data_IF_018935273621
#
_entry.id   IF_018935273621
#
_cell.length_a   1.000
_cell.length_b   1.000
_cell.length_c   1.000
_cell.angle_alpha   90.00
_cell.angle_beta   90.00
_cell.angle_gamma   90.00
#
_symmetry.space_group_name_H-M   'P 1'
#
loop_
_entity.id
_entity.type
_entity.pdbx_description
1 polymer ?
#
# COMPACT_ATOMS: atom_id res chain seq x y z
N UNK A 1 -3.28 -18.68 14.65
CA UNK A 1 -4.86 -19.13 14.58
C UNK A 1 -5.63 -18.19 15.44
N UNK A 2 -5.22 -17.22 16.56
CA UNK A 2 -5.90 -16.03 16.39
C UNK A 2 -6.51 -15.04 15.03
N UNK A 3 -5.55 -14.72 14.80
CA UNK A 3 -5.53 -13.82 13.41
C UNK A 3 -6.50 -14.01 12.92
N UNK A 4 -6.71 -15.16 12.19
CA UNK A 4 -7.69 -16.10 10.80
C UNK A 4 -9.02 -15.57 11.86
N UNK A 5 -9.61 -16.11 12.68
CA UNK A 5 -10.81 -15.72 13.44
C UNK A 5 -10.93 -14.19 13.68
N UNK A 6 -10.28 -13.52 13.83
CA UNK A 6 -10.55 -11.95 13.90
C UNK A 6 -10.64 -11.32 12.83
N UNK A 7 -10.35 -11.82 11.38
CA UNK A 7 -10.23 -11.74 9.75
C UNK A 7 -11.82 -12.36 9.52
N UNK A 8 -12.33 -13.37 10.22
CA UNK A 8 -13.62 -13.55 10.16
C UNK A 8 -14.54 -12.67 9.94
N UNK A 9 -14.57 -12.40 12.13
CA UNK A 9 -15.58 -11.31 11.81
C UNK A 9 -15.84 -10.12 11.53
N UNK A 10 -14.38 -9.81 10.82
CA UNK A 10 -14.22 -8.06 10.31
C UNK A 10 -14.52 -8.38 8.73
N UNK A 11 -14.37 -9.35 8.04
CA UNK A 11 -14.84 -9.55 6.54
C UNK A 11 -16.55 -9.90 6.94
N UNK A 12 -17.30 -10.11 7.77
CA UNK A 12 -18.60 -10.52 7.47
C UNK A 12 -18.92 -9.07 7.64
N UNK A 13 -18.08 -8.46 8.95
CA UNK A 13 -18.85 -6.91 9.08
C UNK A 13 -18.95 -6.54 7.84
N UNK A 14 -17.69 -6.19 7.61
CA UNK A 14 -17.58 -5.62 5.87
C UNK A 14 -18.66 -6.29 4.86
N UNK A 15 -19.14 -7.09 4.82
CA UNK A 15 -20.31 -7.76 3.91
C UNK A 15 -21.32 -7.29 4.09
N UNK A 16 -21.61 -6.76 5.42
CA UNK A 16 -22.64 -5.98 5.92
C UNK A 16 -22.88 -4.58 5.58
N UNK A 17 -21.65 -3.93 5.51
CA UNK A 17 -21.58 -2.78 5.47
C UNK A 17 -21.73 -2.41 3.73
N UNK A 18 -21.94 -3.60 2.67
CA UNK A 18 -22.43 -3.65 1.88
C UNK A 18 -23.51 -2.73 1.29
N UNK A 19 -24.65 -3.25 2.23
CA UNK A 19 -25.89 -2.83 2.01
C UNK A 19 -26.05 -1.97 3.31
N UNK A 20 -25.73 -1.64 4.62
CA UNK A 20 -26.09 -1.02 5.54
C UNK A 20 -25.10 -0.23 6.26
N UNK A 21 -24.29 0.02 4.98
CA UNK A 21 -23.04 1.22 5.14
C UNK A 21 -22.72 1.90 6.92
N UNK A 22 -24.03 2.67 7.00
CA UNK A 22 -23.75 3.81 8.03
C UNK A 22 -24.38 3.05 9.30
N UNK A 23 -25.29 2.10 8.88
CA UNK A 23 -25.93 1.40 10.40
C UNK A 23 -24.53 0.63 11.07
N UNK A 24 -23.93 0.29 9.74
CA UNK A 24 -22.85 -0.83 10.32
C UNK A 24 -21.61 0.20 11.29
N UNK A 25 -21.17 1.33 10.37
CA UNK A 25 -20.52 2.41 10.81
C UNK A 25 -20.76 2.66 12.15
N UNK A 26 -22.21 2.80 12.64
CA UNK A 26 -22.57 3.28 14.06
C UNK A 26 -22.87 2.12 14.78
N UNK A 27 -22.85 1.21 14.52
CA UNK A 27 -22.97 -0.09 15.59
C UNK A 27 -20.95 -0.29 15.79
N UNK A 28 -20.32 0.04 15.03
CA UNK A 28 -18.88 -0.18 14.88
C UNK A 28 -18.18 1.11 15.96
N UNK A 29 -18.75 2.53 15.51
CA UNK A 29 -18.56 3.58 16.99
C UNK A 29 -19.05 3.38 18.32
N UNK A 30 -20.31 2.79 18.47
CA UNK A 30 -20.84 2.19 19.44
C UNK A 30 -20.02 1.25 20.48
N UNK A 31 -20.02 0.26 19.50
CA UNK A 31 -18.95 -0.80 20.19
C UNK A 31 -17.22 -0.09 20.75
N UNK A 32 -16.70 0.87 20.06
CA UNK A 32 -15.80 1.22 20.28
C UNK A 32 -16.09 2.40 21.19
N UNK A 33 -17.03 2.52 21.50
CA UNK A 33 -17.11 3.86 23.03
C UNK A 33 -17.61 2.63 24.10
N UNK A 34 -17.63 1.44 24.00
CA UNK A 34 -18.13 0.49 25.24
C UNK A 34 -17.26 0.66 26.41
N UNK A 35 -17.51 0.45 27.59
CA UNK A 35 -16.59 0.44 28.89
C UNK A 35 -15.19 -0.89 28.28
N UNK A 36 -15.95 -1.52 27.87
CA UNK A 36 -14.40 -2.89 27.79
C UNK A 36 -13.46 -2.31 26.54
N UNK A 37 -13.48 -1.31 25.86
CA UNK A 37 -12.73 -0.87 24.70
C UNK A 37 -11.68 0.57 25.87
N UNK A 38 -13.06 1.46 26.74
CA UNK A 38 -12.41 2.56 27.17
C UNK A 38 -11.59 2.21 28.36
N UNK A 39 -12.07 1.16 29.03
CA UNK A 39 -11.19 0.85 30.32
C UNK A 39 -9.59 0.77 30.45
N UNK A 40 -8.79 0.82 29.51
CA UNK A 40 -7.63 0.20 29.13
C UNK A 40 -6.53 2.01 29.48
N UNK A 41 -7.47 2.65 29.88
CA UNK A 41 -6.42 4.26 29.89
C UNK A 41 -6.19 4.66 31.07
N UNK A 42 -6.60 3.64 32.38
CA UNK A 42 -5.98 3.90 34.08
C UNK A 42 -5.12 2.52 34.23
N UNK A 43 -4.50 2.95 35.15
CA UNK A 43 -3.43 2.54 35.71
C UNK A 43 -4.21 1.49 37.14
N UNK A 44 -4.26 0.28 36.44
CA UNK A 44 -4.16 -0.64 38.08
C UNK A 44 -3.95 -1.75 38.10
N UNK A 45 -2.49 -2.44 38.44
CA UNK A 45 -1.78 -3.27 38.22
C UNK A 45 -2.10 -4.54 39.35
N UNK A 46 -2.51 -5.35 39.09
CA UNK A 46 -2.34 -6.36 39.78
C UNK A 46 -3.24 -7.90 39.38
N UNK A 47 -4.44 -7.62 38.76
CA UNK A 47 -5.17 -8.96 37.53
C UNK A 47 -5.11 -8.41 36.01
N UNK A 48 -4.08 -8.24 35.73
CA UNK A 48 -4.37 -7.48 34.50
C UNK A 48 -3.93 -8.10 32.86
N UNK A 49 -3.44 -9.54 32.81
CA UNK A 49 -2.41 -9.74 31.42
C UNK A 49 -3.93 -10.66 30.44
N UNK A 50 -4.80 -11.25 31.46
CA UNK A 50 -5.57 -12.09 30.57
C UNK A 50 -6.39 -11.10 29.63
N UNK A 51 -7.32 -9.86 30.76
CA UNK A 51 -8.08 -8.78 30.30
C UNK A 51 -7.32 -7.80 29.32
N UNK A 52 -6.03 -7.74 29.49
CA UNK A 52 -5.47 -6.81 28.45
C UNK A 52 -5.35 -7.58 27.26
N UNK A 53 -4.41 -9.06 27.25
CA UNK A 53 -4.69 -9.38 25.78
C UNK A 53 -6.35 -9.53 25.20
N UNK A 54 -7.13 -10.06 26.04
CA UNK A 54 -8.58 -9.59 24.87
C UNK A 54 -9.14 -8.35 24.53
N UNK A 55 -8.94 -7.20 25.48
CA UNK A 55 -8.64 -5.87 24.94
C UNK A 55 -8.08 -5.58 23.33
N UNK A 56 -7.24 -5.97 23.62
CA UNK A 56 -5.89 -5.72 22.57
C UNK A 56 -6.85 -6.36 21.20
N UNK A 57 -7.08 -7.95 21.40
CA UNK A 57 -8.15 -8.41 20.61
C UNK A 57 -9.31 -8.11 19.75
N UNK A 58 -10.05 -7.55 20.99
CA UNK A 58 -11.04 -6.52 20.36
C UNK A 58 -10.56 -5.11 19.75
N UNK A 59 -9.86 -4.64 20.09
CA UNK A 59 -9.33 -3.29 19.05
C UNK A 59 -9.02 -3.83 17.81
N UNK A 60 -7.56 -4.62 18.06
CA UNK A 60 -7.47 -5.68 16.90
C UNK A 60 -8.63 -6.26 15.70
N UNK A 61 -9.76 -6.48 16.01
CA UNK A 61 -10.87 -6.51 15.78
C UNK A 61 -11.36 -5.76 14.95
N UNK A 62 -11.43 -4.64 15.99
CA UNK A 62 -12.85 -3.22 15.53
C UNK A 62 -11.70 -2.41 14.25
N UNK A 63 -10.22 -2.45 14.47
CA UNK A 63 -9.49 -1.96 13.52
C UNK A 63 -9.87 -2.34 11.81
N UNK A 64 -9.66 -3.66 11.96
CA UNK A 64 -9.83 -4.79 10.74
C UNK A 64 -10.96 -4.46 10.22
N UNK A 65 -12.45 -4.54 10.99
CA UNK A 65 -13.98 -3.89 10.55
C UNK A 65 -13.29 -2.96 10.11
N UNK A 66 -13.14 -1.92 10.51
CA UNK A 66 -12.55 -0.86 9.67
C UNK A 66 -12.58 -0.56 8.25
N UNK A 67 -11.20 -1.52 8.13
CA UNK A 67 -10.33 -2.01 6.82
C UNK A 67 -11.55 -2.47 5.72
N UNK A 68 -12.27 -3.89 6.39
CA UNK A 68 -13.52 -4.07 5.73
C UNK A 68 -14.32 -3.53 5.08
N UNK A 69 -14.98 -2.59 6.02
CA UNK A 69 -16.05 -1.79 5.95
C UNK A 69 -15.57 -0.45 4.64
N UNK A 70 -14.06 -0.15 4.93
CA UNK A 70 -13.46 0.34 3.39
C UNK A 70 -13.81 -0.47 1.95
N UNK A 71 -13.15 -1.59 2.68
CA UNK A 71 -13.00 -2.19 1.11
C UNK A 71 -13.65 -2.88 0.81
N UNK A 72 -15.63 -2.88 1.48
CA UNK A 72 -16.55 -3.45 0.55
C UNK A 72 -17.54 -2.53 1.04
N UNK A 73 -18.01 -1.43 1.46
CA UNK A 73 -18.62 -0.32 0.86
C UNK A 73 -19.14 0.37 -0.09
N UNK A 74 -20.31 0.67 -0.11
CA UNK A 74 -20.88 1.02 -1.50
C UNK A 74 -20.11 2.34 -1.88
N UNK A 75 -19.34 1.82 -3.16
CA UNK A 75 -18.57 2.92 -4.07
C UNK A 75 -18.53 4.22 -4.20
N UNK A 76 -20.32 4.83 -3.82
CA UNK A 76 -20.87 6.26 -4.26
C UNK A 76 -20.96 6.99 -2.87
N UNK A 77 -20.44 6.34 -2.01
CA UNK A 77 -20.76 6.65 -0.20
C UNK A 77 -19.61 6.68 1.10
N UNK A 78 -18.84 5.61 0.08
CA UNK A 78 -17.97 5.47 1.23
C UNK A 78 -16.52 6.28 1.34
N UNK A 79 -16.03 7.08 0.29
CA UNK A 79 -14.88 7.96 0.10
C UNK A 79 -15.19 8.64 1.27
N UNK A 80 -16.13 9.53 1.64
CA UNK A 80 -16.45 10.51 2.58
C UNK A 80 -16.64 9.81 3.68
N UNK A 81 -17.05 8.93 3.63
CA UNK A 81 -16.91 8.23 5.33
C UNK A 81 -15.19 7.74 5.47
N UNK A 82 -14.56 7.26 4.48
CA UNK A 82 -12.78 6.92 4.68
C UNK A 82 -12.47 8.05 4.95
N UNK A 83 -12.71 9.35 4.32
CA UNK A 83 -11.98 10.57 4.83
C UNK A 83 -11.93 11.47 5.60
N UNK A 84 -13.55 11.25 6.31
CA UNK A 84 -13.72 12.52 7.42
C UNK A 84 -14.03 11.27 8.85
N UNK A 85 -13.92 10.06 8.75
CA UNK A 85 -14.40 9.28 10.09
C UNK A 85 -13.45 8.00 10.14
N UNK A 86 -13.42 7.42 9.16
CA UNK A 86 -12.75 5.71 9.45
C UNK A 86 -11.00 5.78 9.64
N UNK A 87 -10.40 6.78 9.06
CA UNK A 87 -8.82 6.93 8.84
C UNK A 87 -8.54 7.24 9.98
N UNK A 88 -9.31 8.44 11.03
CA UNK A 88 -9.06 8.94 12.42
C UNK A 88 -9.23 7.99 13.27
N UNK A 89 -10.14 7.03 13.14
CA UNK A 89 -10.25 5.99 14.19
C UNK A 89 -9.23 5.08 13.99
N UNK A 90 -8.78 4.70 12.73
CA UNK A 90 -7.62 3.86 12.58
C UNK A 90 -6.56 4.64 13.32
N UNK A 91 -6.40 5.68 12.56
CA UNK A 91 -5.30 6.52 13.45
C UNK A 91 -4.62 6.32 15.08
N UNK A 92 -6.11 6.70 15.85
CA UNK A 92 -6.05 6.57 17.54
C UNK A 92 -5.45 5.82 18.01
N UNK A 93 -5.24 4.32 17.29
CA UNK A 93 -4.70 3.26 18.06
C UNK A 93 -3.37 2.95 17.33
N UNK A 94 -2.64 3.80 16.52
CA UNK A 94 -0.94 3.44 16.26
C UNK A 94 -0.26 3.49 17.37
N UNK A 95 -0.46 4.48 18.73
CA UNK A 95 0.33 4.08 19.91
C UNK A 95 0.18 3.00 20.48
N UNK A 96 0.54 1.88 20.13
CA UNK A 96 0.29 0.95 20.74
C UNK A 96 1.68 -0.44 20.62
N UNK A 97 2.02 -1.15 21.49
CA UNK A 97 3.28 -2.02 21.67
C UNK A 97 2.73 -3.35 21.18
N UNK A 98 1.51 -3.36 21.29
CA UNK A 98 1.18 -4.87 21.10
C UNK A 98 0.97 -5.20 19.62
N UNK A 99 1.11 -6.59 18.98
CA UNK A 99 2.09 -6.47 17.81
C UNK A 99 1.17 -7.06 16.63
N UNK A 100 -0.37 -7.68 17.27
CA UNK A 100 -1.45 -8.24 16.53
C UNK A 100 -1.97 -6.76 16.34
N UNK A 101 -2.47 -5.60 17.40
CA UNK A 101 -2.62 -4.04 17.08
C UNK A 101 -2.10 -3.94 15.91
N UNK A 102 -0.87 -3.61 16.15
CA UNK A 102 0.24 -3.28 14.74
C UNK A 102 0.06 -3.57 13.79
N UNK A 103 0.01 -5.39 13.42
CA UNK A 103 -0.45 -5.97 12.18
C UNK A 103 -2.12 -5.74 12.00
N UNK A 104 -2.90 -5.09 12.58
CA UNK A 104 -4.27 -4.98 12.43
C UNK A 104 -4.67 -3.57 11.77
N UNK A 105 -3.68 -2.76 11.98
CA UNK A 105 -3.54 -1.74 11.65
C UNK A 105 -2.89 -1.19 10.09
N UNK A 106 -1.77 -2.20 10.27
CA UNK A 106 -0.85 -2.35 8.23
C UNK A 106 -1.92 -2.91 7.78
N UNK A 107 -2.69 -4.03 8.01
CA UNK A 107 -3.75 -4.54 7.05
C UNK A 107 -5.32 -3.67 6.96
N UNK A 108 -5.55 -2.60 7.70
CA UNK A 108 -6.57 -1.34 7.91
C UNK A 108 -6.18 -0.98 6.89
N UNK A 109 -5.10 0.08 6.68
CA UNK A 109 -4.28 0.70 5.87
C UNK A 109 -4.45 0.25 4.53
N UNK A 110 -4.07 -0.90 4.27
CA UNK A 110 -3.60 -1.52 3.25
C UNK A 110 -5.40 -1.70 2.40
N UNK A 111 -6.46 -1.74 3.20
CA UNK A 111 -7.79 -2.34 3.04
C UNK A 111 -8.22 -1.10 2.45
N UNK A 112 -8.14 0.19 3.30
CA UNK A 112 -8.47 1.55 2.79
C UNK A 112 -7.82 2.41 1.61
N UNK A 113 -6.58 1.98 1.45
CA UNK A 113 -5.61 2.51 0.20
C UNK A 113 -6.53 1.91 -0.81
N UNK A 114 -6.40 0.43 -0.88
CA UNK A 114 -7.23 -0.41 -2.05
C UNK A 114 -8.76 0.13 -2.16
N UNK A 115 -9.15 0.22 -1.58
CA UNK A 115 -10.96 0.66 -0.94
C UNK A 115 -11.00 2.66 -1.95
N UNK A 116 -10.14 3.24 -1.43
CA UNK A 116 -10.24 4.88 -2.32
C UNK A 116 -9.62 4.35 -4.02
N UNK A 117 -8.35 3.71 -3.50
CA UNK A 117 -7.90 3.39 -5.37
C UNK A 117 -8.73 2.80 -6.22
N UNK A 118 -9.38 1.93 -6.09
CA UNK A 118 -10.88 1.28 -6.61
C UNK A 118 -12.44 2.02 -6.90
N UNK A 119 -12.45 3.18 -6.23
CA UNK A 119 -13.36 4.13 -6.15
C UNK A 119 -12.73 6.03 -6.74
N UNK A 120 -11.49 5.83 -6.71
CA UNK A 120 -11.03 7.29 -7.33
C UNK A 120 -11.36 7.16 -8.73
N UNK A 121 -11.31 6.02 -9.69
CA UNK A 121 -11.65 5.97 -11.28
C UNK A 121 -12.10 7.08 -12.12
N UNK A 122 -13.37 7.90 -11.50
CA UNK A 122 -14.56 8.64 -12.16
C UNK A 122 -14.28 9.87 -11.77
N UNK A 123 -13.37 10.02 -10.37
CA UNK A 123 -13.84 11.11 -9.43
C UNK A 123 -12.42 11.68 -8.70
N UNK A 124 -12.27 13.28 -8.93
CA UNK A 124 -11.08 13.73 -8.82
C UNK A 124 -11.22 13.55 -7.38
N UNK A 125 -10.64 13.00 -6.78
CA UNK A 125 -10.92 12.43 -5.08
C UNK A 125 -9.23 12.66 -4.57
N UNK A 126 -8.98 13.87 -3.37
CA UNK A 126 -7.54 13.77 -3.28
C UNK A 126 -7.81 13.18 -0.99
N UNK A 127 -6.84 11.91 -1.51
CA UNK A 127 -6.88 10.82 -0.24
C UNK A 127 -5.71 11.74 0.90
N UNK A 128 -6.33 13.08 1.89
CA UNK A 128 -5.56 14.35 2.38
C UNK A 128 -4.32 13.15 3.78
N UNK A 129 -5.03 11.86 3.88
CA UNK A 129 -4.20 11.56 5.23
C UNK A 129 -2.82 10.58 4.49
N UNK A 130 -3.10 10.76 3.19
CA UNK A 130 -1.78 9.94 2.40
C UNK A 130 -0.35 10.47 3.03
N UNK A 131 0.28 11.35 3.61
CA UNK A 131 0.68 11.97 3.88
C UNK A 131 1.65 11.07 5.71
N UNK A 132 0.49 11.18 6.41
CA UNK A 132 0.29 11.26 7.66
C UNK A 132 0.58 9.68 8.31
N UNK A 133 -0.34 8.43 7.39
CA UNK A 133 0.25 7.51 7.21
C UNK A 133 0.54 7.12 6.85
N UNK A 134 1.84 7.42 5.67
CA UNK A 134 2.90 7.08 5.24
C UNK A 134 4.38 7.21 6.51
N UNK A 135 4.38 8.84 7.60
CA UNK A 135 5.08 8.85 8.64
C UNK A 135 5.18 7.67 9.51
N UNK A 136 3.64 7.60 9.90
CA UNK A 136 3.75 6.30 10.89
C UNK A 136 3.71 4.86 10.46
N UNK A 137 3.45 4.80 8.96
CA UNK A 137 3.73 3.16 8.77
C UNK A 137 5.89 3.61 8.49
N UNK A 138 6.88 4.16 8.53
CA UNK A 138 8.17 4.72 8.21
C UNK A 138 8.57 4.57 10.11
N UNK A 139 7.44 5.37 10.99
CA UNK A 139 8.40 4.70 12.50
C UNK A 139 8.18 3.26 12.64
N UNK A 140 6.91 2.46 12.50
CA UNK A 140 6.46 1.45 12.54
C UNK A 140 8.16 0.65 12.07
N UNK A 141 8.52 0.46 11.10
CA UNK A 141 9.70 0.31 10.02
C UNK A 141 10.88 0.49 10.98
N UNK A 142 10.76 2.07 11.31
CA UNK A 142 12.42 2.38 12.36
C UNK A 142 12.21 1.67 13.51
N UNK A 143 10.95 1.37 14.12
CA UNK A 143 11.32 0.88 15.62
C UNK A 143 11.57 -0.42 15.58
N UNK A 144 11.34 -1.41 14.34
CA UNK A 144 12.28 -3.12 14.83
C UNK A 144 13.27 -3.14 14.20
N UNK A 145 14.46 -3.45 15.26
CA UNK A 145 15.77 -3.17 15.55
C UNK A 145 16.67 -3.39 13.85
N UNK A 146 17.44 -2.43 13.49
CA UNK A 146 18.51 -2.95 12.37
C UNK A 146 18.85 -4.38 11.80
N UNK A 147 18.90 -4.55 13.27
CA UNK A 147 19.97 -6.03 12.44
C UNK A 147 19.11 -7.03 12.35
N UNK A 148 17.87 -7.53 12.97
CA UNK A 148 17.25 -8.64 13.36
C UNK A 148 15.80 -8.23 12.61
N UNK A 149 15.39 -9.57 11.65
CA UNK A 149 13.91 -9.28 11.65
C UNK A 149 13.08 -10.21 12.19
N UNK A 150 12.42 -9.99 13.73
CA UNK A 150 11.51 -10.91 14.43
C UNK A 150 9.96 -10.83 14.20
N UNK A 151 9.70 -9.87 13.19
CA UNK A 151 8.35 -9.94 13.54
C UNK A 151 7.79 -9.36 11.82
N UNK A 152 6.67 -9.47 11.33
CA UNK A 152 6.34 -8.76 9.90
C UNK A 152 5.98 -7.32 9.56
N UNK A 153 6.30 -6.74 10.35
CA UNK A 153 6.05 -5.41 10.97
C UNK A 153 6.91 -4.78 9.35
N UNK A 154 7.96 -4.81 9.04
CA UNK A 154 8.79 -4.05 8.03
C UNK A 154 7.83 -5.08 6.18
N UNK A 155 7.69 -5.93 6.35
CA UNK A 155 7.44 -6.56 5.20
C UNK A 155 5.46 -6.03 4.95
N UNK A 156 4.95 -5.62 6.15
CA UNK A 156 3.49 -5.24 6.02
C UNK A 156 3.19 -3.14 5.87
N UNK A 157 4.32 -2.54 6.77
CA UNK A 157 4.41 -1.38 6.60
C UNK A 157 4.76 -1.10 4.82
N UNK A 158 6.04 -1.91 4.31
CA UNK A 158 6.18 -1.29 3.17
C UNK A 158 4.84 -2.04 1.96
N UNK A 159 4.71 -2.83 2.27
CA UNK A 159 3.13 -2.65 1.56
C UNK A 159 2.03 -1.79 1.13
N UNK A 160 1.63 -1.61 2.54
CA UNK A 160 0.91 -0.59 3.01
C UNK A 160 0.94 0.52 2.41
N UNK A 161 2.26 1.12 2.41
CA UNK A 161 3.16 2.16 1.91
C UNK A 161 2.73 2.47 0.58
N UNK A 162 2.81 1.08 -0.15
CA UNK A 162 2.61 0.70 -1.76
C UNK A 162 1.57 0.99 -2.39
N UNK A 163 0.56 0.70 -1.13
CA UNK A 163 -0.77 0.61 -1.62
C UNK A 163 -1.26 2.20 -1.47
N UNK A 164 -0.51 2.77 -0.88
CA UNK A 164 -0.86 4.30 -0.24
C UNK A 164 0.07 5.08 -1.61
N UNK A 165 0.95 4.62 -2.42
CA UNK A 165 1.65 5.73 -3.30
C UNK A 165 0.67 5.55 -4.52
N UNK A 166 -0.25 4.88 -4.74
CA UNK A 166 -1.35 4.60 -5.69
C UNK A 166 -2.16 5.90 -5.64
N UNK A 167 -2.29 6.36 -4.78
CA UNK A 167 -3.47 7.56 -4.48
C UNK A 167 -3.07 8.62 -4.67
N UNK A 168 -3.74 9.82 -4.92
CA UNK A 168 -3.59 11.09 -5.16
C UNK A 168 -3.49 11.52 -3.46
N UNK A 169 -2.82 12.90 -3.66
CA UNK A 169 -1.94 13.24 -4.37
C UNK A 169 -0.54 12.83 -4.56
N UNK A 170 0.32 12.76 -5.32
CA UNK A 170 1.97 12.92 -5.42
C UNK A 170 2.57 13.13 -3.76
N UNK A 171 3.82 12.03 -3.71
CA UNK A 171 4.58 12.63 -2.71
C UNK A 171 5.05 13.64 -2.65
N UNK A 172 5.87 14.55 -2.30
CA UNK A 172 7.17 15.65 -2.61
C UNK A 172 8.21 14.75 -2.87
N UNK A 173 9.03 15.55 -3.40
CA UNK A 173 10.30 14.39 -3.47
C UNK A 173 10.74 14.57 -2.26
N UNK A 174 11.13 14.81 -1.36
CA UNK A 174 11.56 15.03 0.00
C UNK A 174 11.00 13.57 0.47
N UNK A 175 9.46 13.72 0.58
CA UNK A 175 9.00 12.33 1.35
C UNK A 175 9.31 10.88 0.94
N UNK A 176 8.51 11.15 -0.41
CA UNK A 176 9.40 9.90 -1.24
C UNK A 176 11.23 9.75 -0.86
N UNK A 177 11.94 10.72 -1.35
CA UNK A 177 13.35 10.29 -0.67
C UNK A 177 13.59 9.70 0.33
N UNK A 178 12.85 10.42 1.71
CA UNK A 178 13.22 9.68 3.55
C UNK A 178 12.03 8.64 2.86
N UNK A 179 10.41 8.03 2.63
CA UNK A 179 10.28 6.83 1.89
C UNK A 179 10.95 5.66 1.66
N UNK A 180 11.88 5.97 0.71
CA UNK A 180 12.73 4.97 -0.12
C UNK A 180 13.90 4.62 0.63
N UNK A 181 14.68 5.63 1.10
CA UNK A 181 15.86 5.20 2.16
C UNK A 181 15.92 4.47 3.53
N UNK A 182 14.58 4.84 3.97
CA UNK A 182 14.09 4.45 5.25
C UNK A 182 13.49 2.70 5.09
N UNK A 183 12.61 2.16 3.39
CA UNK A 183 12.32 0.99 3.15
C UNK A 183 13.28 0.28 2.70
N UNK A 184 14.58 0.99 1.83
CA UNK A 184 16.27 0.26 1.80
C UNK A 184 16.89 -0.21 3.41
N UNK A 185 17.11 0.78 3.53
CA UNK A 185 17.87 0.64 4.98
C UNK A 185 17.28 -0.84 5.55
N UNK A 186 15.90 -0.74 5.80
CA UNK A 186 15.13 -1.54 6.72
C UNK A 186 15.50 -2.98 6.11
N UNK A 187 15.89 -3.26 4.95
CA UNK A 187 15.78 -4.72 4.36
C UNK A 187 17.28 -5.13 3.60
N UNK A 188 18.12 -3.84 2.91
CA UNK A 188 19.31 -4.68 2.73
C UNK A 188 20.12 -4.80 3.78
N UNK A 189 19.98 -3.72 4.73
CA UNK A 189 21.03 -3.78 6.28
C UNK A 189 20.96 -5.08 6.67
N UNK A 190 20.01 -5.71 6.75
CA UNK A 190 19.90 -7.00 7.58
C UNK A 190 21.16 -7.82 7.43
N UNK A 191 21.61 -8.61 8.61
CA UNK A 191 22.77 -10.01 8.46
C UNK A 191 22.10 -10.85 7.16
N UNK A 192 23.20 -11.72 6.93
CA UNK A 192 23.21 -12.63 6.11
C UNK A 192 22.22 -13.99 6.67
N UNK A 193 21.56 -14.31 5.59
CA UNK A 193 20.45 -15.48 5.78
C UNK A 193 20.95 -16.42 6.55
N UNK A 194 22.65 -16.95 6.73
CA UNK A 194 22.97 -18.12 7.27
C UNK A 194 23.98 -17.71 8.23
N UNK A 195 23.62 -16.54 8.91
CA UNK A 195 24.46 -16.46 10.11
C UNK A 195 24.12 -17.11 11.16
N UNK A 196 24.83 -18.27 11.58
CA UNK A 196 24.13 -19.08 12.16
C UNK A 196 24.55 -19.01 13.33
N UNK A 197 23.59 -19.25 14.79
CA UNK A 197 23.69 -19.79 16.25
C UNK A 197 23.73 -21.12 15.77
N UNK A 198 24.70 -21.61 16.53
CA UNK A 198 25.10 -22.98 16.19
C UNK A 198 23.81 -24.17 17.08
N UNK A 199 22.72 -24.89 16.85
CA UNK A 199 22.27 -25.82 17.08
C UNK A 199 21.14 -25.97 17.50
N UNK A 200 20.14 -26.53 17.31
CA UNK A 200 18.64 -27.18 18.24
C UNK A 200 17.61 -27.25 16.98
N UNK A 201 16.51 -28.37 17.12
CA UNK A 201 15.96 -28.44 15.69
C UNK A 201 14.82 -27.34 16.37
N UNK A 202 14.58 -26.74 17.31
CA UNK A 202 13.50 -25.29 17.56
C UNK A 202 14.49 -23.81 16.62
N UNK A 203 15.70 -23.89 16.69
CA UNK A 203 16.71 -22.66 16.20
C UNK A 203 16.66 -23.15 14.31
N UNK A 204 16.13 -24.71 14.15
CA UNK A 204 16.12 -24.76 12.54
C UNK A 204 14.88 -24.15 12.21
N UNK A 205 13.67 -24.27 12.77
CA UNK A 205 12.17 -24.04 12.79
C UNK A 205 12.41 -22.10 12.33
N UNK A 206 12.76 -21.88 13.56
CA UNK A 206 12.93 -20.34 13.88
C UNK A 206 13.85 -19.56 12.40
N UNK A 207 14.83 -20.39 12.05
CA UNK A 207 15.74 -20.09 10.99
C UNK A 207 15.10 -20.08 9.43
N UNK A 208 14.10 -21.24 9.48
CA UNK A 208 13.11 -21.34 8.12
C UNK A 208 12.23 -20.16 8.24
N UNK A 209 11.51 -19.72 9.49
CA UNK A 209 10.24 -18.78 9.55
C UNK A 209 11.33 -17.69 8.93
N UNK A 210 12.37 -16.97 10.28
CA UNK A 210 13.22 -15.89 9.70
C UNK A 210 13.71 -15.84 7.75
N UNK A 211 13.88 -17.05 7.26
CA UNK A 211 14.12 -16.74 5.61
C UNK A 211 12.90 -16.33 5.15
N UNK A 212 11.63 -17.00 5.44
CA UNK A 212 10.60 -16.67 4.57
C UNK A 212 10.28 -14.75 4.83
N UNK A 213 10.30 -14.38 6.20
CA UNK A 213 10.58 -13.23 6.56
C UNK A 213 11.36 -12.55 5.37
N UNK A 214 12.40 -12.67 5.77
CA UNK A 214 13.26 -11.89 4.88
C UNK A 214 12.87 -11.59 3.08
N UNK A 215 12.55 -12.85 2.43
CA UNK A 215 12.11 -12.91 1.42
C UNK A 215 10.84 -12.19 1.28
N UNK A 216 9.83 -12.43 2.06
CA UNK A 216 8.93 -11.72 1.85
C UNK A 216 8.84 -10.10 2.28
N UNK A 217 9.69 -9.61 3.14
CA UNK A 217 10.29 -8.40 2.77
C UNK A 217 11.08 -7.37 1.72
N UNK A 218 11.95 -8.36 1.40
CA UNK A 218 12.27 -8.12 0.24
C UNK A 218 11.52 -7.86 -1.09
N UNK A 219 10.59 -8.77 -1.21
CA UNK A 219 9.92 -8.98 -2.11
C UNK A 219 8.86 -7.64 -2.25
N UNK A 220 8.28 -6.99 -1.38
CA UNK A 220 7.31 -6.21 -0.58
C UNK A 220 8.42 -4.87 -1.17
N UNK A 221 9.57 -4.56 -0.65
CA UNK A 221 10.49 -3.60 -1.29
C UNK A 221 10.56 -3.50 -2.46
N UNK A 222 10.77 -4.10 -3.37
CA UNK A 222 10.98 -4.79 -4.74
C UNK A 222 9.42 -4.28 -5.50
N UNK A 223 8.57 -4.50 -4.92
CA UNK A 223 7.13 -4.08 -5.58
C UNK A 223 6.77 -2.68 -5.04
N UNK A 224 7.25 -2.38 -3.98
CA UNK A 224 7.42 -0.59 -3.63
C UNK A 224 7.87 0.35 -4.34
N UNK A 225 9.23 -0.16 -4.83
CA UNK A 225 10.00 0.41 -5.86
C UNK A 225 9.66 0.43 -7.23
N UNK A 226 8.88 -0.71 -7.91
CA UNK A 226 8.14 -0.86 -8.90
C UNK A 226 7.29 0.01 -9.42
N UNK A 227 6.05 0.29 -8.05
CA UNK A 227 5.22 1.12 -8.20
C UNK A 227 5.94 2.65 -7.95
N UNK A 228 6.89 2.77 -7.32
CA UNK A 228 7.31 4.48 -7.38
C UNK A 228 8.01 4.27 -9.00
N UNK A 229 8.53 3.77 -9.57
CA UNK A 229 8.55 3.73 -11.08
C UNK A 229 7.82 4.00 -11.38
N UNK A 230 6.53 3.13 -11.73
CA UNK A 230 5.65 3.03 -12.37
C UNK A 230 4.90 4.70 -12.30
N UNK A 231 5.44 5.78 -11.32
CA UNK A 231 4.86 7.18 -11.32
C UNK A 231 5.72 8.09 -12.56
N UNK A 232 7.26 7.88 -12.65
CA UNK A 232 7.61 8.15 -13.97
C UNK A 232 8.81 7.24 -14.59
N UNK A 233 8.31 6.41 -15.94
CA UNK A 233 8.62 5.26 -16.71
C UNK A 233 9.97 6.04 -17.50
N UNK A 234 10.70 7.77 -17.34
CA UNK A 234 11.68 8.09 -17.95
C UNK A 234 12.85 7.94 -17.77
N UNK A 235 14.07 7.84 -18.31
CA UNK A 235 15.19 7.78 -17.59
C UNK A 235 15.67 8.53 -16.58
N UNK A 236 14.71 9.67 -16.33
CA UNK A 236 15.26 10.66 -14.94
C UNK A 236 14.50 9.96 -13.51
N UNK A 237 12.82 9.50 -13.70
CA UNK A 237 12.42 8.39 -12.94
C UNK A 237 12.99 7.45 -12.65
N UNK A 238 13.85 6.27 -13.54
CA UNK A 238 14.55 5.61 -13.33
C UNK A 238 15.65 6.03 -12.90
N UNK A 239 16.53 7.05 -12.26
CA UNK A 239 17.63 7.82 -12.53
C UNK A 239 17.24 7.82 -11.00
N UNK A 240 15.95 8.15 -10.90
CA UNK A 240 15.81 9.35 -9.10
C UNK A 240 15.51 7.81 -8.31
N UNK A 241 15.16 6.31 -9.03
CA UNK A 241 15.52 5.38 -7.91
C UNK A 241 16.57 4.54 -7.67
N UNK A 242 17.30 4.52 -8.86
CA UNK A 242 18.44 4.17 -8.73
C UNK A 242 19.42 4.64 -7.87
N UNK A 243 19.38 6.24 -8.11
CA UNK A 243 20.57 6.89 -6.92
C UNK A 243 20.74 6.85 -5.61
N UNK A 244 19.72 6.01 -5.03
CA UNK A 244 19.02 5.33 -3.63
C UNK A 244 19.66 3.76 -3.43
N UNK A 245 19.67 2.76 -4.20
CA UNK A 245 20.78 1.80 -4.70
C UNK A 245 21.53 1.59 -4.92
N UNK A 246 22.44 2.79 -5.51
CA UNK A 246 23.76 2.69 -5.82
C UNK A 246 24.51 2.76 -4.45
N UNK A 247 24.63 3.88 -3.52
CA UNK A 247 25.11 3.19 -2.46
C UNK A 247 25.52 1.80 -1.54
N UNK A 248 24.50 1.14 -2.57
CA UNK A 248 24.12 -0.32 -1.54
C UNK A 248 24.92 -1.15 -2.80
N UNK A 249 25.67 -1.48 -3.90
CA UNK A 249 26.45 -1.88 -4.67
C UNK A 249 27.38 -1.94 -4.76
N UNK A 250 27.85 -0.84 -3.52
CA UNK A 250 29.58 -0.77 -3.10
C UNK A 250 29.78 -1.48 -1.53
N UNK A 251 28.47 -1.88 -1.02
CA UNK A 251 28.83 -2.14 0.32
C UNK A 251 29.08 -3.20 0.61
N UNK A 252 28.36 -4.45 1.99
CA UNK A 252 29.20 -5.59 2.08
C UNK A 252 28.57 -6.88 0.98
N UNK A 253 28.64 -7.62 0.94
CA UNK A 253 28.58 -8.92 -0.06
C UNK A 253 27.27 -8.94 -0.04
N UNK A 254 26.06 -9.55 1.50
CA UNK A 254 24.94 -9.87 1.13
C UNK A 254 24.08 -8.34 0.94
N UNK A 255 24.81 -7.26 1.47
CA UNK A 255 23.46 -5.46 1.07
C UNK A 255 23.54 -5.94 -0.22
N UNK A 256 25.35 -5.91 -1.05
CA UNK A 256 25.31 -5.95 -2.50
C UNK A 256 24.24 -6.42 -2.99
N UNK A 257 24.55 -8.25 -2.59
CA UNK A 257 23.37 -9.37 -3.63
C UNK A 257 22.69 -8.51 -3.96
N UNK A 258 21.61 -8.61 -2.40
CA UNK A 258 20.11 -7.63 -2.63
C UNK A 258 19.96 -6.58 -3.47
N UNK A 259 20.96 -5.26 -2.80
CA UNK A 259 21.06 -4.70 -4.16
C UNK A 259 21.23 -5.04 -5.48
N UNK A 260 21.75 -5.82 -6.21
CA UNK A 260 22.24 -6.17 -7.42
C UNK A 260 21.03 -7.03 -7.58
N UNK A 261 20.11 -8.20 -6.93
CA UNK A 261 19.01 -8.44 -7.37
C UNK A 261 17.59 -7.40 -7.79
N UNK A 262 17.28 -6.45 -6.47
CA UNK A 262 16.76 -5.29 -6.77
C UNK A 262 16.89 -4.84 -7.79
N UNK A 263 18.30 -4.19 -8.36
CA UNK A 263 18.21 -3.39 -9.77
C UNK A 263 17.81 -4.51 -10.73
N UNK A 264 18.58 -5.71 -10.56
CA UNK A 264 18.04 -6.61 -11.96
C UNK A 264 16.31 -6.67 -12.08
N UNK A 265 15.65 -6.87 -10.82
CA UNK A 265 14.25 -6.74 -11.23
C UNK A 265 13.45 -5.69 -11.70
N UNK A 266 14.43 -4.67 -10.80
CA UNK A 266 14.02 -2.99 -11.55
C UNK A 266 14.02 -3.19 -12.87
N UNK A 267 14.71 -3.40 -13.45
CA UNK A 267 15.53 -3.19 -15.06
C UNK A 267 14.80 -3.86 -15.66
N UNK A 268 14.82 -5.62 -15.34
CA UNK A 268 13.18 -6.37 -15.93
C UNK A 268 12.22 -5.42 -16.21
N UNK A 269 11.69 -5.46 -15.26
CA UNK A 269 10.19 -4.63 -14.64
C UNK A 269 10.37 -3.00 -15.90
N UNK A 270 11.16 -2.34 -16.01
CA UNK A 270 11.29 -1.10 -16.41
C UNK A 270 11.33 -1.23 -17.87
N UNK A 271 11.72 -2.77 -18.68
CA UNK A 271 12.07 -2.52 -19.93
C UNK A 271 10.82 -3.80 -20.64
N UNK A 272 10.13 -4.49 -19.86
CA UNK A 272 8.40 -4.61 -19.83
C UNK A 272 7.41 -4.41 -20.08
N UNK A 273 7.65 -3.01 -19.09
CA UNK A 273 6.78 -1.64 -19.14
C UNK A 273 6.91 -0.95 -20.64
N UNK A 274 8.27 -0.71 -20.85
CA UNK A 274 8.73 -0.03 -22.00
C UNK A 274 7.83 -0.74 -23.39
N UNK A 275 8.55 -1.95 -23.39
CA UNK A 275 7.90 -2.85 -24.71
C UNK A 275 6.38 -3.18 -24.56
N UNK A 276 5.62 -2.92 -23.67
CA UNK A 276 4.11 -2.58 -23.80
C UNK A 276 3.94 -1.47 -24.46
N UNK A 277 4.36 -0.44 -23.95
CA UNK A 277 3.80 0.85 -24.81
C UNK A 277 4.27 1.10 -26.03
N UNK A 278 5.31 0.80 -26.47
CA UNK A 278 5.67 0.31 -28.10
C UNK A 278 4.78 -0.38 -28.78
N UNK A 279 4.06 -1.09 -28.41
CA UNK A 279 3.45 -2.18 -28.76
C UNK A 279 1.80 -1.89 -28.81
N UNK A 280 1.62 -0.84 -27.85
CA UNK A 280 0.17 -0.02 -27.53
C UNK A 280 -0.10 1.03 -28.68
N UNK A 281 1.14 1.88 -28.71
CA UNK A 281 1.62 2.41 -29.95
C UNK A 281 1.59 2.10 -31.11
N UNK A 282 1.83 1.19 -31.33
CA UNK A 282 2.23 0.42 -32.87
C UNK A 282 0.48 0.19 -33.42
N UNK A 283 -0.46 -0.48 -32.53
CA UNK A 283 -1.29 -0.92 -32.73
C UNK A 283 -2.35 0.26 -32.96
N UNK A 284 -2.14 1.37 -32.11
CA UNK A 284 -3.27 2.39 -32.89
C UNK A 284 -2.63 3.38 -33.45
N UNK A 285 -1.44 3.20 -34.10
CA UNK A 285 -1.11 3.74 -35.37
C UNK A 285 -2.08 3.06 -36.71
N UNK A 286 -2.08 1.75 -36.09
CA UNK A 286 -2.53 0.88 -37.88
C UNK A 286 -4.17 1.00 -37.64
N UNK A 287 -4.99 1.85 -36.71
CA UNK A 287 -6.13 2.03 -36.33
C UNK A 287 -6.50 3.04 -37.22
N UNK A 288 -5.54 4.30 -37.23
CA UNK A 288 -5.73 5.39 -37.66
C UNK A 288 -5.48 5.70 -39.14
N UNK A 289 -5.09 4.62 -39.96
CA UNK A 289 -4.31 4.68 -40.96
C UNK A 289 -5.66 4.27 -42.03
N UNK A 290 -6.84 3.75 -41.61
CA UNK A 290 -7.57 3.06 -42.15
C UNK A 290 -9.37 3.18 -42.54
N UNK A 291 -8.82 4.58 -43.05
CA UNK A 291 -10.00 5.23 -43.91
C UNK A 291 -9.75 6.77 -44.74
N UNK A 292 -8.78 6.78 -45.97
CA UNK A 292 -9.21 7.40 -46.83
C UNK A 292 -9.01 6.85 -48.30
N UNK A 293 -10.39 6.39 -48.69
CA UNK A 293 -10.59 5.83 -50.23
C UNK A 293 -11.31 7.04 -50.84
N UNK A 294 -10.57 8.09 -51.28
CA UNK A 294 -11.65 8.86 -52.28
C UNK A 294 -12.15 8.43 -53.13
N UNK A 295 -13.73 8.46 -53.27
CA UNK A 295 -14.39 8.68 -54.58
C UNK A 295 -14.26 9.98 -55.50
N UNK A 296 -13.64 9.95 -56.21
CA UNK A 296 -13.85 11.33 -57.05
C UNK A 296 -14.92 10.69 -58.42
N UNK A 297 -16.10 11.51 -58.15
CA UNK A 297 -16.85 11.29 -59.15
C UNK A 297 -17.54 12.77 -59.79
N UNK A 298 -17.14 13.41 -61.14
CA UNK A 298 -17.13 14.95 -61.52
C UNK A 298 -18.29 15.25 -61.46
N UNK A 299 -18.64 16.24 -61.47
CA UNK A 299 -19.90 17.30 -61.79
C UNK A 299 -19.46 18.63 -62.09
N UNK A 300 -19.23 19.43 -63.11
CA UNK A 300 -18.97 20.75 -63.11
C UNK A 300 -20.38 21.30 -63.72
N UNK A 301 -19.98 22.65 -63.12
CA UNK A 301 -20.76 23.77 -63.57
C UNK A 301 -20.91 25.05 -62.51
N UNK A 302 -20.28 25.90 -63.20
CA UNK A 302 -20.68 27.31 -63.20
C UNK A 302 -21.35 28.27 -62.38
N UNK A 303 -21.21 29.08 -61.53
CA UNK A 303 -21.49 30.40 -61.65
C UNK A 303 -22.87 31.13 -61.74
N UNK A 304 -23.64 31.74 -60.85
CA UNK A 304 -24.12 32.40 -60.87
C UNK A 304 -24.57 33.53 -59.75
N UNK A 305 -23.74 34.63 -59.63
CA UNK A 305 -24.02 35.56 -58.88
C UNK A 305 -25.64 35.82 -58.73
N UNK A 306 -25.95 36.52 -57.24
CA UNK A 306 -26.92 37.48 -56.86
C UNK A 306 -26.84 37.88 -55.55
N UNK A 307 -26.22 39.01 -55.89
CA UNK A 307 -26.22 40.24 -54.48
C UNK A 307 -28.32 40.28 -54.55
N UNK A 308 -28.63 40.75 -52.87
CA UNK A 308 -29.80 40.90 -53.05
C UNK A 308 -30.32 40.96 -51.36
N UNK A 309 -30.26 42.51 -50.67
CA UNK A 309 -30.82 42.50 -49.15
C UNK A 309 -32.37 42.41 -49.63
N UNK A 310 -32.99 41.60 -48.91
CA UNK A 310 -34.32 42.50 -47.65
C UNK A 310 -34.24 41.01 -46.64
#
# INVERSE_FOLDING_TARGET
RGLLSLQGVAVGVGFCAATHLDDTLGKLEDFGKSDIVRKTSSLFNILKDKADVEVEKVRSTLILCYGYVSLHGPEQLILPRIQTHIVRLVLSHFNTKDLTVKLSLLRAVSLIARAVYSNTANQTFTFSHKGELLHLLQDLIKAEPPDVLRTPIRQHAITASLHLLKLDPMLSEADLYELITTCLGSVFSLPPRLATEKGKEEAITDMKEREVMYTDALTALQELLMQILLQDLSPDGLQAVFKHIEPWLSARDHERERATETTSKLLAFYLDKLNIRVSTDTMGREQGMGVRVESSSGGANTSTDTMGRE
#
